data_IF_844174772662
#
_entry.id   IF_844174772662
#
_cell.length_a   1.000
_cell.length_b   1.000
_cell.length_c   1.000
_cell.angle_alpha   90.00
_cell.angle_beta   90.00
_cell.angle_gamma   90.00
#
_symmetry.space_group_name_H-M   'P 1'
#
loop_
_entity.id
_entity.type
_entity.pdbx_description
1 polymer ?
#
# COMPACT_ATOMS: atom_id res chain seq x y z
N UNK A 1 -6.83 -13.83 -13.52
CA UNK A 1 -6.65 -12.82 -12.48
C UNK A 1 -5.11 -12.85 -12.38
N UNK A 2 -4.21 -12.02 -11.66
CA UNK A 2 -3.01 -11.64 -11.14
C UNK A 2 -2.73 -12.74 -10.05
N UNK A 3 -1.94 -13.51 -10.49
CA UNK A 3 -1.23 -14.61 -9.33
C UNK A 3 -0.03 -13.87 -8.89
N UNK A 4 -0.37 -14.09 -6.87
CA UNK A 4 0.74 -13.01 -6.43
C UNK A 4 1.29 -14.21 -5.48
N UNK A 5 2.28 -14.27 -5.33
CA UNK A 5 3.03 -14.82 -4.10
C UNK A 5 2.28 -14.42 -2.48
N UNK A 6 1.80 -13.18 -2.69
CA UNK A 6 1.13 -12.71 -1.55
C UNK A 6 -0.28 -13.24 -1.43
N UNK A 7 -0.97 -13.69 -2.57
CA UNK A 7 -2.21 -14.26 -2.44
C UNK A 7 -2.66 -14.70 -0.84
N UNK A 8 -3.72 -14.39 -0.14
CA UNK A 8 -4.23 -14.93 1.17
C UNK A 8 -5.36 -13.89 1.89
N UNK A 9 -5.88 -14.60 2.15
CA UNK A 9 -7.03 -14.32 2.51
C UNK A 9 -7.11 -13.03 3.20
N UNK A 10 -5.55 -13.13 4.46
CA UNK A 10 -5.50 -11.83 5.04
C UNK A 10 -4.83 -10.89 4.23
N UNK A 11 -4.22 -10.87 3.34
CA UNK A 11 -3.64 -10.26 2.22
C UNK A 11 -4.61 -9.65 1.70
N UNK A 12 -6.03 -10.31 1.19
CA UNK A 12 -7.38 -10.00 0.92
C UNK A 12 -7.91 -8.78 1.44
N UNK A 13 -7.97 -9.13 2.91
CA UNK A 13 -8.75 -8.21 3.64
C UNK A 13 -8.26 -6.81 3.63
N UNK A 14 -6.69 -7.14 4.25
CA UNK A 14 -5.78 -5.63 3.52
C UNK A 14 -5.97 -4.56 2.72
N UNK A 15 -6.35 -5.22 1.48
CA UNK A 15 -6.72 -4.97 0.33
C UNK A 15 -7.77 -3.94 0.57
N UNK A 16 -8.55 -4.30 0.65
CA UNK A 16 -10.48 -3.98 0.67
C UNK A 16 -10.19 -3.06 1.54
N UNK A 17 -9.40 -3.38 3.13
CA UNK A 17 -9.67 -2.43 3.67
C UNK A 17 -8.89 -1.05 3.04
N UNK A 18 -7.89 -1.16 1.88
CA UNK A 18 -7.07 -0.26 1.18
C UNK A 18 -8.35 0.55 -0.09
N UNK A 19 -8.81 -0.02 -0.65
CA UNK A 19 -10.02 0.37 -1.37
C UNK A 19 -11.17 0.95 -0.87
N UNK A 20 -11.35 0.98 0.18
CA UNK A 20 -12.56 1.98 1.03
C UNK A 20 -11.70 3.22 1.23
N UNK A 21 -10.80 3.56 1.53
CA UNK A 21 -9.95 4.88 1.54
C UNK A 21 -10.66 5.74 0.26
N UNK A 22 -10.52 6.98 0.71
CA UNK A 22 -11.32 7.56 -0.19
C UNK A 22 -10.56 8.96 -0.38
N UNK A 23 -9.88 9.42 0.65
CA UNK A 23 -8.98 10.82 0.67
C UNK A 23 -7.66 10.51 1.17
N UNK A 24 -6.67 11.50 0.59
CA UNK A 24 -5.30 11.48 1.09
C UNK A 24 -5.47 11.57 2.92
N UNK A 25 -6.11 12.43 3.41
CA UNK A 25 -6.26 11.90 5.13
C UNK A 25 -6.57 10.78 5.16
N UNK A 26 -7.22 9.94 4.88
CA UNK A 26 -7.85 8.50 5.14
C UNK A 26 -6.60 7.17 5.24
N UNK A 27 -6.18 7.92 3.90
CA UNK A 27 -4.92 7.32 3.83
C UNK A 27 -3.77 7.34 4.92
N UNK A 28 -3.54 8.87 5.15
CA UNK A 28 -1.91 9.02 6.30
C UNK A 28 -2.88 8.39 7.45
N UNK A 29 -3.96 8.33 7.54
CA UNK A 29 -4.68 7.44 8.88
C UNK A 29 -4.31 6.23 9.15
N UNK A 30 -4.77 5.87 8.19
CA UNK A 30 -4.65 3.92 7.93
C UNK A 30 -3.33 3.58 7.60
N UNK A 31 -2.42 4.15 6.97
CA UNK A 31 -1.08 4.06 6.99
C UNK A 31 -0.30 4.22 8.23
N UNK A 32 -0.12 5.35 8.97
CA UNK A 32 -0.15 6.04 10.30
C UNK A 32 0.23 4.91 11.44
N UNK A 33 -1.19 4.30 11.13
CA UNK A 33 -1.47 3.16 12.52
C UNK A 33 -1.40 1.93 11.89
N UNK A 34 -0.78 1.27 10.63
CA UNK A 34 -0.47 0.06 10.23
C UNK A 34 1.35 0.14 10.09
N UNK A 35 1.60 1.04 9.39
CA UNK A 35 3.27 0.88 9.06
C UNK A 35 4.06 2.15 10.11
N UNK A 36 5.30 2.02 10.71
CA UNK A 36 6.27 2.67 10.77
C UNK A 36 6.26 3.82 9.84
N UNK A 37 6.83 4.70 10.11
CA UNK A 37 7.41 6.06 9.29
C UNK A 37 8.64 5.38 8.23
N UNK A 38 9.63 4.92 8.91
CA UNK A 38 10.26 4.02 8.39
C UNK A 38 10.38 3.18 7.19
N UNK A 39 8.69 2.45 7.62
CA UNK A 39 8.25 1.56 6.81
C UNK A 39 7.67 1.77 5.49
N UNK A 40 7.01 2.90 5.59
CA UNK A 40 6.31 3.89 4.69
C UNK A 40 7.43 4.50 3.79
N UNK A 41 8.29 5.18 4.45
CA UNK A 41 9.32 6.37 3.22
C UNK A 41 10.00 5.22 2.54
N UNK A 42 9.97 3.08 2.95
CA UNK A 42 10.53 2.35 2.19
C UNK A 42 9.62 2.82 1.03
N UNK A 43 8.44 2.62 0.98
CA UNK A 43 7.55 2.26 0.50
C UNK A 43 7.11 3.49 -0.70
N UNK A 44 7.32 4.31 -0.17
CA UNK A 44 7.22 5.75 -1.16
C UNK A 44 8.24 5.62 -2.03
N UNK A 45 9.99 5.38 -1.65
CA UNK A 45 10.97 5.66 -2.25
C UNK A 45 10.49 4.29 -3.26
N UNK A 46 10.37 3.07 -3.07
CA UNK A 46 10.31 1.75 -4.06
C UNK A 46 8.92 2.39 -5.42
N UNK A 47 7.90 3.12 -4.61
CA UNK A 47 7.04 3.33 -5.74
C UNK A 47 7.62 4.62 -7.10
N UNK A 48 8.36 5.38 -6.26
CA UNK A 48 9.08 6.69 -7.09
C UNK A 48 9.59 5.90 -8.55
N UNK A 49 10.62 4.73 -7.77
CA UNK A 49 11.14 4.09 -8.26
C UNK A 49 10.71 3.57 -9.60
N UNK A 50 9.66 2.60 -9.11
CA UNK A 50 8.54 1.89 -9.99
C UNK A 50 8.15 2.93 -11.16
N UNK A 51 7.65 4.42 -10.78
CA UNK A 51 7.11 5.21 -11.56
C UNK A 51 8.17 5.93 -12.10
N UNK A 52 9.29 5.81 -12.00
CA UNK A 52 10.30 5.97 -13.36
C UNK A 52 10.72 5.08 -14.42
N UNK A 53 10.90 3.76 -13.93
CA UNK A 53 10.73 2.54 -14.70
C UNK A 53 9.66 2.70 -16.14
N UNK A 54 8.72 2.88 -15.59
CA UNK A 54 7.25 2.69 -16.59
C UNK A 54 6.97 4.17 -17.10
N UNK A 55 7.74 5.33 -16.77
CA UNK A 55 7.48 6.41 -17.73
C UNK A 55 8.33 6.50 -19.14
#
# INVERSE_FOLDING_TARGET
MYDSKLKSPETDMLFESILKLETLDDCYRFFDDLCTISELRSFVQRFEVAKMLNE
#
